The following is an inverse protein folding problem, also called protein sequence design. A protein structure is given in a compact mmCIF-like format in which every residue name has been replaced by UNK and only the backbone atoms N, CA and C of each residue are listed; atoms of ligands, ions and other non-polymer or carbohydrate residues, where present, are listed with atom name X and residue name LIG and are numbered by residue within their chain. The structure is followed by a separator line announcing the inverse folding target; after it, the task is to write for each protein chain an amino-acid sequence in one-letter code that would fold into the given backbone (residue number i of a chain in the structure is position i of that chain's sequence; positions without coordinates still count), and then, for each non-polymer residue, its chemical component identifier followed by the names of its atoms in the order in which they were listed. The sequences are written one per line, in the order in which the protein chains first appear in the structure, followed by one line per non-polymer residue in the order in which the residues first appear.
data_IF_358281244890
#
_entry.id   IF_358281244890
#
_cell.length_a   1.000
_cell.length_b   1.000
_cell.length_c   1.000
_cell.angle_alpha   90.00
_cell.angle_beta   90.00
_cell.angle_gamma   90.00
#
_symmetry.space_group_name_H-M   'P 1'
#
loop_
_entity.id
_entity.type
_entity.pdbx_description
1 polymer ?
#
# COMPACT_ATOMS: atom_id res chain seq x y z
N UNK A 1 11.09 -24.50 -33.41
CA UNK A 1 10.70 -23.20 -32.83
C UNK A 1 10.91 -23.21 -31.17
N UNK A 2 11.10 -24.91 -30.10
CA UNK A 2 11.46 -24.84 -29.05
C UNK A 2 13.29 -24.32 -28.54
N UNK A 3 14.17 -25.05 -29.21
CA UNK A 3 15.60 -24.92 -28.73
C UNK A 3 16.30 -23.60 -28.85
N UNK A 4 15.69 -22.69 -29.48
CA UNK A 4 16.70 -21.05 -29.43
C UNK A 4 16.26 -20.34 -28.17
N UNK A 5 14.45 -20.49 -27.85
CA UNK A 5 14.27 -19.75 -26.47
C UNK A 5 14.80 -20.16 -25.32
N UNK A 6 14.82 -21.31 -24.98
CA UNK A 6 15.36 -22.39 -23.99
C UNK A 6 17.30 -21.41 -23.94
N UNK A 7 17.80 -21.61 -25.09
CA UNK A 7 19.11 -20.95 -24.51
C UNK A 7 19.00 -19.87 -24.12
N UNK A 8 18.12 -18.80 -24.59
CA UNK A 8 18.22 -16.89 -24.49
C UNK A 8 17.78 -16.92 -22.75
N UNK A 9 16.53 -18.20 -22.66
CA UNK A 9 16.40 -17.84 -21.26
C UNK A 9 17.40 -18.18 -20.58
N UNK A 10 18.56 -18.79 -20.26
CA UNK A 10 19.08 -19.58 -19.58
C UNK A 10 20.50 -18.68 -19.76
N UNK A 11 20.82 -18.25 -20.98
CA UNK A 11 21.99 -17.29 -20.85
C UNK A 11 21.83 -16.19 -20.39
N UNK A 12 20.07 -15.49 -20.47
CA UNK A 12 19.84 -14.20 -19.66
C UNK A 12 19.73 -14.37 -18.09
N UNK A 13 19.60 -15.30 -17.69
CA UNK A 13 19.61 -16.10 -16.50
C UNK A 13 20.85 -16.38 -15.68
N UNK A 14 21.98 -16.81 -16.43
CA UNK A 14 22.87 -16.89 -15.71
C UNK A 14 23.91 -15.47 -15.77
N UNK A 15 23.51 -14.02 -17.14
CA UNK A 15 23.93 -13.13 -17.02
C UNK A 15 23.13 -12.35 -16.07
N UNK A 16 21.84 -12.66 -15.56
CA UNK A 16 21.24 -11.90 -14.23
C UNK A 16 21.67 -12.25 -13.56
N UNK A 17 21.98 -13.90 -12.65
CA UNK A 17 22.40 -13.95 -11.56
C UNK A 17 23.73 -13.40 -11.34
N UNK A 18 24.65 -13.30 -12.86
CA UNK A 18 26.23 -12.55 -12.31
C UNK A 18 25.83 -11.15 -11.79
N UNK A 19 24.61 -10.40 -12.49
CA UNK A 19 24.59 -9.06 -11.94
C UNK A 19 24.00 -8.72 -10.91
N UNK A 20 23.33 -9.74 -10.07
CA UNK A 20 22.50 -9.63 -9.02
C UNK A 20 22.40 -10.92 -8.01
N UNK A 21 22.78 -10.85 -6.96
CA UNK A 21 22.80 -11.94 -6.11
C UNK A 21 21.11 -12.21 -5.23
N UNK A 22 20.89 -12.97 -6.07
CA UNK A 22 19.15 -13.12 -5.72
C UNK A 22 19.42 -14.59 -4.33
N UNK A 23 18.33 -14.42 -3.18
CA UNK A 23 18.49 -14.95 -2.69
C UNK A 23 17.15 -15.98 -2.28
N UNK A 24 17.42 -16.99 -2.07
CA UNK A 24 15.59 -17.93 -1.86
C UNK A 24 15.07 -17.75 -0.82
N UNK A 25 13.68 -17.63 -0.65
CA UNK A 25 12.93 -17.21 0.39
C UNK A 25 13.15 -18.43 1.24
N UNK A 26 13.66 -18.12 2.45
CA UNK A 26 12.80 -19.30 3.31
C UNK A 26 11.65 -20.12 3.41
N UNK A 27 11.90 -21.73 4.07
CA UNK A 27 11.10 -22.56 3.82
C UNK A 27 10.26 -23.05 2.48
N UNK A 28 11.00 -22.83 1.67
CA UNK A 28 10.52 -23.54 0.07
C UNK A 28 9.35 -22.47 -0.20
N UNK A 29 8.90 -21.20 0.45
CA UNK A 29 8.21 -20.46 -0.22
C UNK A 29 8.25 -19.81 -1.62
N UNK A 30 7.67 -19.83 -2.33
CA UNK A 30 8.16 -19.65 -4.12
C UNK A 30 8.44 -18.20 -3.74
N UNK A 31 9.46 -17.52 -4.50
CA UNK A 31 9.81 -16.22 -4.00
C UNK A 31 11.93 -15.95 -4.23
N UNK A 32 11.74 -14.61 -4.23
CA UNK A 32 13.41 -14.37 -4.35
C UNK A 32 13.47 -12.90 -3.66
N UNK A 33 14.22 -12.67 -2.94
CA UNK A 33 15.03 -11.36 -2.81
C UNK A 33 16.31 -10.86 -2.79
N UNK A 34 16.71 -9.65 -3.54
CA UNK A 34 17.92 -9.25 -3.05
C UNK A 34 18.62 -8.56 -1.92
N UNK A 35 19.72 -7.76 -1.96
CA UNK A 35 20.42 -7.41 -1.02
C UNK A 35 19.63 -6.03 -0.65
N UNK A 36 18.43 -5.38 0.24
CA UNK A 36 18.16 -4.30 0.33
C UNK A 36 19.38 -3.18 0.94
N UNK A 37 20.34 -3.49 1.60
CA UNK A 37 21.20 -2.49 1.60
C UNK A 37 22.30 -2.63 0.54
N UNK A 38 22.45 -3.37 -0.22
CA UNK A 38 23.16 -3.49 -1.82
C UNK A 38 22.66 -2.59 -2.83
N UNK A 39 21.59 -2.62 -2.88
CA UNK A 39 20.86 -1.97 -3.66
C UNK A 39 20.65 -1.02 -3.54
N UNK A 40 20.35 -0.31 -2.11
CA UNK A 40 20.38 1.30 -1.75
C UNK A 40 22.01 1.70 -2.24
N UNK A 41 23.14 1.03 -1.57
CA UNK A 41 24.41 1.35 -2.36
C UNK A 41 24.85 1.66 -3.25
N UNK A 42 23.95 0.67 -4.09
CA UNK A 42 23.92 1.09 -5.52
C UNK A 42 23.67 2.05 -6.16
N UNK A 43 22.36 2.27 -5.86
CA UNK A 43 21.31 3.43 -5.77
C UNK A 43 22.10 4.61 -5.79
N UNK A 44 22.88 4.85 -4.10
CA UNK A 44 23.02 5.88 -4.12
C UNK A 44 24.23 6.46 -5.01
N UNK A 45 25.12 5.33 -5.16
CA UNK A 45 26.27 5.40 -6.60
C UNK A 45 26.21 6.52 -7.07
N UNK A 46 24.85 5.87 -8.34
CA UNK A 46 24.63 6.77 -9.22
C UNK A 46 23.64 7.41 -9.61
N UNK A 47 22.85 7.47 -8.54
CA UNK A 47 21.69 8.69 -8.43
C UNK A 47 21.82 9.98 -7.70
N UNK A 48 22.25 9.52 -6.20
CA UNK A 48 22.37 10.54 -5.56
C UNK A 48 23.77 11.43 -5.69
N UNK A 49 23.58 12.82 -5.46
CA UNK A 49 24.42 14.12 -5.55
C UNK A 49 25.48 13.29 -4.34
N UNK A 50 26.60 13.46 -4.59
CA UNK A 50 27.59 13.41 -3.18
C UNK A 50 27.20 14.44 -1.95
N UNK A 51 27.22 15.58 -2.17
CA UNK A 51 27.14 17.12 -1.63
C UNK A 51 25.60 16.20 -0.52
N UNK A 52 24.76 15.51 -1.10
CA UNK A 52 23.93 14.95 0.47
C UNK A 52 24.26 14.07 1.53
N UNK A 53 23.78 15.00 2.51
CA UNK A 53 24.32 14.53 3.36
C UNK A 53 23.18 13.41 4.07
N UNK A 54 21.83 13.56 4.35
CA UNK A 54 20.40 12.94 4.73
C UNK A 54 19.49 12.68 3.39
N UNK A 55 19.33 11.16 3.23
CA UNK A 55 18.34 10.15 2.21
C UNK A 55 17.45 10.03 3.00
N UNK A 56 16.47 10.15 2.18
CA UNK A 56 15.04 9.51 2.61
C UNK A 56 14.42 8.32 1.64
N UNK A 57 14.40 7.27 2.23
CA UNK A 57 14.24 6.10 1.99
C UNK A 57 12.72 5.23 1.79
N UNK A 58 11.80 5.65 1.22
CA UNK A 58 10.66 4.78 1.02
C UNK A 58 10.69 3.59 1.27
N UNK A 59 10.43 2.31 1.70
CA UNK A 59 10.07 1.57 2.05
C UNK A 59 8.69 0.64 1.67
N UNK A 60 8.58 0.02 0.37
CA UNK A 60 6.84 -0.13 0.29
C UNK A 60 6.90 -1.86 0.25
N UNK A 61 5.78 -2.23 0.53
CA UNK A 61 5.14 -2.94 0.50
C UNK A 61 3.85 -3.41 -0.45
N UNK A 62 3.09 -4.09 -1.29
CA UNK A 62 1.88 -4.64 -1.77
C UNK A 62 2.02 -5.72 -2.28
N UNK A 63 0.33 -6.18 -2.28
CA UNK A 63 -0.25 -7.81 -2.14
C UNK A 63 -1.45 -7.77 -3.36
N UNK A 64 -0.92 -8.63 -4.45
CA UNK A 64 -1.34 -8.44 -5.93
C UNK A 64 -1.91 -10.09 -5.48
N UNK A 65 -3.37 -10.07 -5.95
CA UNK A 65 -4.35 -11.61 -6.70
C UNK A 65 -4.14 -11.56 -7.87
N UNK A 66 -2.60 -12.16 -8.63
CA UNK A 66 -2.78 -12.48 -9.95
C UNK A 66 -3.77 -13.61 -10.20
N UNK A 67 -3.78 -14.56 -9.52
CA UNK A 67 -4.84 -15.84 -10.14
C UNK A 67 -5.84 -16.41 -9.28
N UNK A 68 -6.75 -17.04 -9.08
CA UNK A 68 -6.94 -18.59 -8.17
C UNK A 68 -6.44 -18.71 -7.31
N UNK A 69 -4.67 -19.14 -7.77
CA UNK A 69 -3.64 -19.86 -7.06
C UNK A 69 -2.64 -18.94 -6.82
N UNK A 70 -2.19 -17.84 -7.27
CA UNK A 70 -0.82 -17.01 -7.07
C UNK A 70 -1.78 -15.67 -6.56
N UNK A 71 -0.68 -15.33 -5.31
CA UNK A 71 -0.71 -14.43 -4.43
C UNK A 71 0.75 -14.13 -4.32
N UNK A 72 1.29 -12.80 -4.89
CA UNK A 72 2.52 -11.85 -4.80
C UNK A 72 2.50 -10.98 -3.70
N UNK A 73 3.65 -11.07 -3.35
CA UNK A 73 3.52 -9.99 -1.93
C UNK A 73 4.94 -9.38 -3.08
N UNK A 74 4.95 -7.73 -3.30
CA UNK A 74 6.69 -7.44 -3.70
C UNK A 74 6.58 -6.57 -2.61
N UNK A 75 8.01 -6.52 -2.35
CA UNK A 75 8.68 -5.28 -1.48
C UNK A 75 9.65 -4.55 -2.33
N UNK A 76 9.18 -3.22 -2.07
CA UNK A 76 10.08 -2.49 -3.36
C UNK A 76 10.92 -0.86 -2.25
N UNK A 77 11.57 -0.09 -2.58
CA UNK A 77 12.21 0.97 -2.20
C UNK A 77 11.99 1.99 -3.21
N UNK A 78 12.60 2.95 -2.92
CA UNK A 78 12.17 4.18 -3.33
C UNK A 78 13.20 5.47 -2.26
N UNK A 79 14.31 6.02 -3.20
CA UNK A 79 15.14 7.43 -3.16
C UNK A 79 13.80 8.45 -3.24
N UNK A 80 13.54 9.63 -2.20
CA UNK A 80 12.87 10.64 -2.34
C UNK A 80 14.11 11.42 -2.18
N UNK A 81 13.83 12.08 -3.39
CA UNK A 81 14.51 13.78 -3.93
C UNK A 81 13.62 14.52 -3.37
N UNK A 82 13.99 15.62 -3.48
CA UNK A 82 13.11 16.62 -2.97
C UNK A 82 12.19 17.33 -4.39
N UNK A 83 12.00 16.77 -5.31
CA UNK A 83 10.80 16.77 -6.42
C UNK A 83 9.70 15.68 -5.89
N UNK A 84 9.04 15.81 -5.29
CA UNK A 84 7.58 15.88 -5.31
C UNK A 84 7.18 14.77 -5.69
N UNK A 85 7.33 14.36 -6.99
CA UNK A 85 7.00 13.70 -8.00
C UNK A 85 7.41 12.08 -6.93
N UNK A 86 6.68 11.38 -6.69
CA UNK A 86 6.31 9.95 -5.96
C UNK A 86 6.29 9.33 -7.56
N UNK A 87 7.04 9.58 -8.36
CA UNK A 87 7.25 8.75 -9.84
C UNK A 87 7.65 7.42 -9.59
N UNK A 88 6.75 6.40 -10.48
CA UNK A 88 7.00 4.93 -10.37
C UNK A 88 7.78 4.78 -11.19
N UNK A 89 8.75 5.64 -11.83
CA UNK A 89 10.08 5.64 -12.26
C UNK A 89 10.93 4.91 -11.46
N UNK A 90 11.36 5.20 -10.00
CA UNK A 90 12.17 4.71 -9.28
C UNK A 90 11.70 4.35 -8.04
N UNK A 91 11.22 3.21 -8.66
CA UNK A 91 10.67 2.17 -7.13
C UNK A 91 11.17 1.10 -8.04
N UNK A 92 12.54 0.19 -6.93
CA UNK A 92 13.35 -0.61 -7.01
C UNK A 92 13.02 -1.70 -6.11
N UNK A 93 12.17 -2.64 -6.99
CA UNK A 93 12.11 -3.80 -6.58
C UNK A 93 13.03 -4.87 -6.13
N UNK A 94 12.95 -5.41 -4.83
CA UNK A 94 14.30 -6.02 -3.78
C UNK A 94 13.46 -6.98 -3.70
N UNK A 95 12.14 -7.39 -3.46
CA UNK A 95 11.69 -8.89 -2.91
C UNK A 95 10.24 -9.26 -3.65
N UNK A 96 10.04 -10.72 -3.77
CA UNK A 96 8.72 -10.55 -4.61
C UNK A 96 8.87 -12.64 -4.55
N UNK A 97 7.48 -12.23 -3.74
CA UNK A 97 7.07 -13.61 -2.99
C UNK A 97 5.37 -14.18 -3.10
N UNK A 98 6.00 -15.25 -3.18
CA UNK A 98 4.33 -16.13 -3.59
C UNK A 98 3.95 -16.48 -2.45
N UNK A 99 3.24 -15.60 -1.65
CA UNK A 99 2.68 -16.22 -0.39
C UNK A 99 1.23 -14.94 -0.31
N UNK A 100 0.29 -15.92 0.72
CA UNK A 100 -1.01 -15.14 1.10
C UNK A 100 -0.25 -13.71 1.76
N UNK A 101 -0.93 -13.08 1.28
CA UNK A 101 -1.07 -11.63 1.72
C UNK A 101 -1.69 -11.56 3.08
N UNK A 102 -1.53 -12.89 4.34
CA UNK A 102 -1.70 -12.19 5.50
C UNK A 102 -0.66 -12.35 6.78
N UNK A 103 -0.62 -11.92 7.75
CA UNK A 103 0.31 -12.02 8.69
C UNK A 103 1.05 -12.87 9.30
N UNK A 104 1.02 -13.88 8.99
CA UNK A 104 1.98 -15.71 9.34
C UNK A 104 2.55 -16.14 7.97
N UNK A 105 2.30 -15.77 7.11
CA UNK A 105 2.57 -15.98 5.82
C UNK A 105 3.55 -14.74 5.69
N UNK A 106 3.40 -13.49 5.45
CA UNK A 106 4.61 -12.55 5.66
C UNK A 106 5.36 -12.77 6.68
N UNK A 107 5.16 -12.46 8.15
CA UNK A 107 5.96 -13.43 8.62
C UNK A 107 7.09 -14.05 9.03
N UNK A 108 6.47 -15.58 7.92
CA UNK A 108 7.48 -16.56 7.88
C UNK A 108 8.34 -16.33 6.52
N UNK A 109 7.41 -16.05 5.52
CA UNK A 109 8.19 -15.93 4.18
C UNK A 109 9.22 -14.83 3.98
N UNK A 110 9.05 -13.07 4.67
CA UNK A 110 9.67 -12.25 4.68
C UNK A 110 10.32 -12.03 6.20
N UNK A 111 10.78 -12.63 6.49
CA UNK A 111 11.39 -13.10 7.97
C UNK A 111 12.96 -12.09 8.00
N UNK A 112 13.46 -12.56 7.13
CA UNK A 112 15.10 -12.43 7.07
C UNK A 112 14.56 -11.09 6.59
N UNK A 113 13.75 -10.46 5.44
CA UNK A 113 13.47 -9.30 5.23
C UNK A 113 13.60 -8.30 5.95
N UNK A 114 12.35 -8.28 6.80
CA UNK A 114 11.68 -7.50 8.05
C UNK A 114 13.39 -7.27 8.83
N UNK A 115 14.08 -8.40 9.28
CA UNK A 115 15.13 -8.36 10.03
C UNK A 115 15.85 -7.45 9.19
N UNK A 116 16.49 -7.66 8.07
CA UNK A 116 17.41 -6.59 7.60
C UNK A 116 16.98 -4.88 7.46
N UNK A 117 15.17 -4.83 7.12
CA UNK A 117 14.69 -3.56 7.62
C UNK A 117 14.87 -2.91 8.80
N UNK A 118 14.46 -3.83 9.91
CA UNK A 118 14.78 -3.31 10.94
C UNK A 118 16.24 -3.18 11.54
N UNK A 119 17.04 -3.57 11.00
CA UNK A 119 18.76 -3.18 11.39
C UNK A 119 18.91 -1.78 10.37
N UNK A 120 18.74 -1.70 9.64
CA UNK A 120 18.68 -0.55 8.98
C UNK A 120 18.25 0.36 9.43
N UNK A 121 16.48 0.37 10.09
CA UNK A 121 16.11 1.01 10.63
C UNK A 121 16.84 1.83 11.99
N UNK A 122 17.68 0.80 12.34
CA UNK A 122 18.44 1.20 13.78
C UNK A 122 19.20 1.69 13.72
N UNK A 123 20.15 1.14 12.33
CA UNK A 123 21.80 2.24 11.96
C UNK A 123 21.77 3.24 11.63
N UNK A 124 20.40 3.54 11.33
CA UNK A 124 19.73 5.07 10.58
C UNK A 124 21.28 5.46 9.50
N UNK A 125 21.77 4.75 8.97
CA UNK A 125 22.79 5.68 8.23
C UNK A 125 23.09 4.47 7.19
N UNK A 126 24.00 4.39 6.23
CA UNK A 126 24.70 3.63 4.93
C UNK A 126 26.28 4.06 4.90
N UNK A 127 27.32 3.73 4.40
CA UNK A 127 28.32 3.88 3.82
C UNK A 127 28.50 3.25 2.42
N UNK A 128 28.95 4.95 1.53
CA UNK A 128 29.57 4.31 0.14
C UNK A 128 30.38 5.04 0.04
N UNK A 129 31.74 4.10 -0.68
CA UNK A 129 32.87 4.61 -1.07
C UNK A 129 33.31 5.40 0.48
N UNK A 130 32.92 5.04 1.20
CA UNK A 130 34.32 5.52 2.06
C UNK A 130 33.09 7.07 2.74
N UNK A 131 31.97 7.58 2.20
CA UNK A 131 31.24 8.18 2.87
C UNK A 131 30.19 7.69 3.55
N UNK A 132 29.81 8.39 4.59
CA UNK A 132 28.67 8.21 5.67
C UNK A 132 27.45 9.23 5.00
N UNK A 133 26.07 8.45 4.76
CA UNK A 133 24.83 9.18 4.42
C UNK A 133 23.98 8.75 5.97
N UNK A 134 23.67 9.62 6.40
CA UNK A 134 22.09 9.71 7.54
C UNK A 134 20.73 9.09 6.56
N UNK A 135 20.15 7.92 7.29
CA UNK A 135 18.87 7.29 6.70
C UNK A 135 17.53 8.01 7.29
N UNK A 136 16.87 8.49 6.55
CA UNK A 136 15.71 8.49 6.75
C UNK A 136 14.78 7.60 6.46
N UNK A 137 14.50 6.40 7.45
CA UNK A 137 13.51 5.70 6.29
C UNK A 137 11.76 5.41 6.86
N UNK A 138 11.72 5.48 6.00
CA UNK A 138 9.90 5.99 5.86
C UNK A 138 9.62 4.19 5.02
N UNK A 139 8.41 3.83 5.93
CA UNK A 139 7.71 2.61 5.15
C UNK A 139 6.22 3.55 4.30
N UNK A 140 6.01 2.43 3.53
CA UNK A 140 4.79 2.57 2.69
C UNK A 140 3.99 1.35 2.51
N UNK A 141 3.06 2.02 1.42
CA UNK A 141 2.13 0.61 0.93
C UNK A 141 0.63 0.73 1.22
N UNK A 142 -0.12 -0.05 0.84
CA UNK A 142 -1.20 0.32 1.07
C UNK A 142 -2.22 0.17 1.99
N UNK A 143 -3.26 0.39 2.43
CA UNK A 143 -3.59 -0.03 3.84
C UNK A 143 -3.65 -1.23 4.88
N UNK A 144 -4.27 -2.10 4.02
CA UNK A 144 -3.96 -3.75 4.44
C UNK A 144 -2.69 -4.20 4.76
N UNK A 145 -1.58 -3.82 3.58
CA UNK A 145 -0.16 -4.36 4.53
C UNK A 145 0.33 -3.85 5.08
N UNK A 146 -0.05 -2.45 5.18
CA UNK A 146 0.82 -1.33 6.56
C UNK A 146 -0.23 -2.08 7.57
N UNK A 147 -1.23 -2.45 8.00
CA UNK A 147 -1.99 -3.09 8.94
C UNK A 147 -1.20 -4.51 9.21
N UNK A 148 -1.41 -5.16 8.56
CA UNK A 148 -0.26 -6.48 8.67
C UNK A 148 0.97 -6.33 9.52
N UNK A 149 2.04 -5.75 8.60
CA UNK A 149 3.16 -5.39 8.98
C UNK A 149 2.87 -4.76 10.94
N UNK A 150 2.04 -3.81 11.21
CA UNK A 150 2.36 -2.99 12.37
C UNK A 150 1.46 -3.99 13.04
N UNK A 151 1.00 -5.29 12.74
CA UNK A 151 0.18 -6.48 13.52
C UNK A 151 -1.27 -6.14 13.81
N UNK A 152 -1.91 -4.90 13.16
CA UNK A 152 -3.26 -4.41 13.39
C UNK A 152 -4.30 -5.20 12.77
N UNK A 153 -5.25 -5.48 13.44
CA UNK A 153 -6.62 -5.68 12.63
C UNK A 153 -7.13 -4.79 11.44
N UNK A 154 -7.21 -5.98 10.67
CA UNK A 154 -8.21 -5.16 9.22
C UNK A 154 -8.80 -3.69 9.30
N UNK A 155 -9.33 -3.27 8.28
CA UNK A 155 -9.37 -1.80 7.77
C UNK A 155 -11.27 -2.01 8.83
N UNK A 156 -11.97 -2.86 8.98
CA UNK A 156 -12.91 -3.29 9.33
C UNK A 156 -13.34 -2.74 11.08
N UNK A 157 -11.76 -3.18 11.54
CA UNK A 157 -11.69 -3.20 13.35
C UNK A 157 -12.26 -1.28 13.31
N UNK A 158 -12.34 -1.67 14.95
CA UNK A 158 -12.85 -0.62 15.59
C UNK A 158 -11.81 0.31 15.74
N UNK A 159 -9.94 -0.25 15.51
CA UNK A 159 -8.82 0.69 15.63
C UNK A 159 -8.07 0.35 14.63
N UNK A 160 -8.61 0.28 13.77
CA UNK A 160 -7.70 0.06 12.62
C UNK A 160 -7.00 1.19 11.93
N UNK A 161 -6.43 2.10 12.28
CA UNK A 161 -5.63 3.62 12.07
C UNK A 161 -3.88 3.21 12.80
N UNK A 162 -3.22 3.18 11.17
CA UNK A 162 -2.02 2.74 11.58
C UNK A 162 -1.29 4.14 12.38
N UNK A 163 -1.76 4.93 12.67
CA UNK A 163 -0.91 6.37 13.26
C UNK A 163 -1.73 6.60 14.90
N UNK A 164 -3.04 6.41 14.49
CA UNK A 164 -3.59 6.74 15.70
C UNK A 164 -4.73 5.78 16.53
N UNK A 165 -4.66 5.39 18.06
CA UNK A 165 -5.39 4.88 18.60
C UNK A 165 -6.90 4.98 19.02
N UNK A 166 -7.46 5.88 17.53
CA UNK A 166 -8.88 6.26 17.09
C UNK A 166 -9.76 5.53 17.05
N UNK A 167 -11.00 5.58 17.81
CA UNK A 167 -11.95 4.81 17.40
C UNK A 167 -12.60 4.61 15.83
N UNK A 168 -13.64 4.01 14.96
CA UNK A 168 -14.34 3.96 13.95
C UNK A 168 -15.24 5.09 14.09
N UNK A 169 -15.73 5.54 14.97
CA UNK A 169 -17.37 5.81 14.99
C UNK A 169 -16.74 7.70 16.17
N UNK A 170 -15.56 7.83 16.03
CA UNK A 170 -14.66 9.12 16.17
C UNK A 170 -14.01 9.40 14.78
N UNK A 171 -13.74 8.89 13.82
CA UNK A 171 -12.52 9.42 12.56
C UNK A 171 -13.69 10.34 11.80
N UNK A 172 -14.80 10.57 11.50
CA UNK A 172 -15.18 11.85 10.89
C UNK A 172 -15.96 12.76 11.97
N UNK A 173 -15.69 12.96 12.89
CA UNK A 173 -15.58 14.08 14.11
C UNK A 173 -15.06 15.31 14.27
N UNK A 174 -15.76 15.87 12.96
CA UNK A 174 -14.92 17.24 12.82
C UNK A 174 -15.27 18.49 13.71
N UNK A 175 -15.78 18.07 15.08
CA UNK A 175 -15.78 19.24 16.28
C UNK A 175 -14.54 19.13 16.85
N UNK A 176 -14.17 18.49 16.40
CA UNK A 176 -12.25 18.03 17.23
C UNK A 176 -11.19 19.11 15.99
N UNK A 177 -10.45 19.84 16.66
CA UNK A 177 -9.24 20.63 16.20
C UNK A 177 -8.10 19.22 15.41
N UNK A 178 -7.44 19.65 14.59
CA UNK A 178 -6.27 18.69 14.04
C UNK A 178 -5.68 18.30 14.51
N UNK A 179 -5.30 18.63 15.73
CA UNK A 179 -4.26 18.72 16.84
C UNK A 179 -4.88 17.76 17.88
N UNK A 180 -6.02 17.62 18.27
CA UNK A 180 -6.75 16.91 19.13
C UNK A 180 -6.31 15.15 19.11
N UNK A 181 -6.05 14.18 17.92
CA UNK A 181 -5.36 13.10 17.94
C UNK A 181 -3.41 13.19 18.23
N UNK A 182 -3.14 13.93 17.94
CA UNK A 182 -2.19 14.37 18.33
C UNK A 182 -1.38 14.46 19.88
N UNK A 183 -2.39 14.72 20.26
CA UNK A 183 -2.14 14.40 22.14
C UNK A 183 -2.67 13.50 22.65
N UNK A 184 -2.55 13.51 23.96
CA UNK A 184 -3.07 12.40 25.52
C UNK A 184 -2.80 11.01 24.91
N UNK A 185 -1.52 10.73 24.13
CA UNK A 185 -1.38 9.50 23.89
C UNK A 185 -2.02 8.51 22.88
N UNK A 186 -3.13 9.47 21.93
CA UNK A 186 -3.52 8.81 21.02
C UNK A 186 -2.25 8.62 19.92
N UNK A 187 -1.55 8.70 20.01
CA UNK A 187 -0.32 8.61 18.31
C UNK A 187 0.16 7.19 19.00
N UNK A 188 0.06 6.44 17.94
CA UNK A 188 0.82 5.04 18.32
C UNK A 188 2.26 5.21 17.97
N UNK A 189 3.05 4.52 18.68
CA UNK A 189 4.51 4.36 19.02
C UNK A 189 4.34 2.53 18.80
N UNK A 190 5.97 2.54 18.53
CA UNK A 190 6.74 1.46 18.63
C UNK A 190 6.12 0.19 19.69
N UNK A 191 6.30 0.77 20.76
CA UNK A 191 6.35 0.90 22.07
C UNK A 191 5.04 0.52 22.37
N UNK A 192 3.51 1.46 22.03
CA UNK A 192 2.61 0.97 21.64
C UNK A 192 1.85 -0.14 20.95
N UNK A 193 2.02 -0.96 20.12
CA UNK A 193 1.94 -1.55 19.54
C UNK A 193 2.73 -2.79 19.93
N UNK A 194 3.49 -3.28 20.96
CA UNK A 194 4.10 -4.17 21.68
C UNK A 194 3.24 -4.52 22.71
N UNK A 195 2.94 -3.06 23.72
CA UNK A 195 1.97 -3.45 24.84
C UNK A 195 0.65 -3.92 24.46
N UNK A 196 0.12 -2.93 23.63
CA UNK A 196 -1.42 -3.13 23.13
C UNK A 196 -1.80 -4.27 22.36
N UNK A 197 -0.93 -5.05 21.91
CA UNK A 197 -1.09 -6.80 21.67
C UNK A 197 -1.13 -7.56 22.95
N UNK A 198 -0.39 -7.37 24.01
CA UNK A 198 -0.30 -7.91 24.92
C UNK A 198 -1.99 -7.69 25.95
N UNK A 199 -1.90 -6.90 25.97
CA UNK A 199 -3.30 -6.35 26.67
C UNK A 199 -4.94 -6.67 25.36
N UNK A 200 -4.70 -6.95 24.17
CA UNK A 200 -5.68 -7.11 23.37
C UNK A 200 -6.07 -6.04 23.43
N UNK A 201 -5.43 -4.95 23.14
CA UNK A 201 -6.42 -3.58 22.82
C UNK A 201 -5.58 -2.80 22.02
N UNK A 202 -6.89 -1.99 21.67
CA UNK A 202 -7.11 -0.72 20.38
C UNK A 202 -6.45 -1.45 19.04
N UNK A 203 -7.07 -2.73 18.79
CA UNK A 203 -6.98 -3.42 17.46
C UNK A 203 -5.63 -4.17 17.13
N UNK A 204 -4.83 -4.05 18.14
CA UNK A 204 -3.15 -4.66 17.86
C UNK A 204 -3.49 -6.48 17.80
N UNK A 205 -3.14 -7.02 17.39
CA UNK A 205 -3.82 -8.65 16.97
C UNK A 205 -2.42 -9.24 17.34
N UNK A 206 -1.30 -8.57 16.56
CA UNK A 206 0.37 -9.31 16.79
C UNK A 206 1.43 -8.24 16.75
N UNK A 207 2.62 -9.16 16.96
CA UNK A 207 3.88 -7.91 17.17
C UNK A 207 3.80 -7.15 16.05
N UNK A 208 4.54 -5.93 15.97
CA UNK A 208 5.13 -5.51 14.57
C UNK A 208 5.74 -6.38 13.95
N UNK A 209 6.23 -6.77 13.04
CA UNK A 209 7.15 -6.73 12.09
C UNK A 209 8.28 -6.17 11.36
N UNK A 210 7.79 -4.86 11.55
CA UNK A 210 8.91 -4.02 11.45
C UNK A 210 9.04 -2.99 12.26
N UNK A 211 10.33 -2.39 12.61
CA UNK A 211 10.36 -1.82 14.05
C UNK A 211 10.16 -0.26 13.61
N UNK A 212 9.99 0.05 12.20
CA UNK A 212 9.57 1.78 11.72
C UNK A 212 8.57 1.83 12.30
N UNK A 213 8.61 3.36 13.02
CA UNK A 213 8.05 4.09 13.85
C UNK A 213 6.81 4.23 13.32
N UNK A 214 5.32 4.93 13.50
CA UNK A 214 4.04 4.58 13.12
C UNK A 214 3.96 5.92 12.53
N UNK A 215 4.66 6.97 12.71
CA UNK A 215 4.80 8.45 12.56
C UNK A 215 5.86 8.83 11.05
N UNK A 216 6.36 7.29 11.01
CA UNK A 216 7.61 7.03 9.40
C UNK A 216 6.70 6.96 8.77
N UNK A 217 5.51 6.38 8.81
CA UNK A 217 4.22 5.79 7.65
C UNK A 217 3.90 6.93 6.81
N UNK A 218 4.30 6.19 5.48
CA UNK A 218 3.79 7.70 4.54
C UNK A 218 2.49 6.85 3.91
N UNK A 219 1.44 7.42 3.72
CA UNK A 219 -0.16 7.48 2.98
C UNK A 219 0.30 6.71 1.88
N UNK A 220 -0.59 5.87 1.13
CA UNK A 220 -0.72 5.44 -0.23
C UNK A 220 -1.77 7.01 -1.06
N UNK A 221 -1.02 7.70 -1.62
CA UNK A 221 -1.86 8.50 -1.80
C UNK A 221 -2.75 8.18 -3.09
N UNK A 222 -2.29 6.84 -4.11
CA UNK A 222 -2.94 6.40 -5.32
C UNK A 222 -4.52 5.70 -4.10
N UNK A 223 -4.10 4.73 -3.67
CA UNK A 223 -5.53 3.99 -2.90
C UNK A 223 -6.17 5.12 -1.89
N UNK A 224 -5.66 6.16 -1.86
CA UNK A 224 -6.44 7.21 -1.07
C UNK A 224 -7.28 7.76 -1.94
N UNK A 225 -6.94 8.51 -2.92
CA UNK A 225 -7.16 9.44 -3.85
C UNK A 225 -8.47 8.51 -4.83
N UNK A 226 -8.22 7.17 -4.71
CA UNK A 226 -8.92 6.24 -5.51
C UNK A 226 -10.50 6.25 -4.85
N UNK A 227 -10.20 5.65 -3.16
CA UNK A 227 -11.16 5.75 -2.24
C UNK A 227 -12.16 6.77 -1.96
N UNK A 228 -11.58 7.99 -2.42
CA UNK A 228 -12.03 9.32 -2.01
C UNK A 228 -13.11 9.58 -3.01
N UNK A 229 -12.65 9.25 -4.53
CA UNK A 229 -13.49 9.72 -5.97
C UNK A 229 -14.50 8.27 -5.67
N UNK A 230 -14.27 6.98 -4.71
CA UNK A 230 -15.49 6.05 -5.26
C UNK A 230 -16.48 6.75 -4.33
N UNK A 231 -16.46 7.31 -2.90
CA UNK A 231 -16.99 7.73 -2.13
C UNK A 231 -17.75 9.18 -2.92
N UNK A 232 -17.35 9.71 -3.87
CA UNK A 232 -17.98 10.75 -4.35
C UNK A 232 -19.01 10.92 -5.34
N UNK A 233 -18.15 9.96 -6.16
CA UNK A 233 -19.24 9.19 -6.96
C UNK A 233 -20.09 8.69 -6.58
N UNK A 234 -20.05 7.21 -5.77
CA UNK A 234 -21.34 6.83 -5.08
C UNK A 234 -22.00 7.74 -4.34
N UNK A 235 -21.71 8.80 -4.18
CA UNK A 235 -22.86 10.43 -3.69
C UNK A 235 -23.45 10.69 -4.85
N UNK A 236 -22.92 10.95 -6.15
CA UNK A 236 -23.30 11.82 -7.12
C UNK A 236 -24.18 10.74 -7.61
N UNK A 237 -23.86 9.61 -8.10
CA UNK A 237 -24.86 8.42 -8.05
C UNK A 237 -26.42 7.88 -7.83
N UNK A 238 -25.97 8.17 -6.33
CA UNK A 238 -27.15 8.38 -5.39
C UNK A 238 -28.42 9.72 -5.26
N UNK A 239 -27.42 11.09 -5.57
CA UNK A 239 -28.17 12.09 -5.37
C UNK A 239 -28.92 12.08 -7.13
N UNK A 240 -28.28 11.50 -7.97
CA UNK A 240 -28.76 12.05 -9.64
C UNK A 240 -30.10 11.18 -9.38
N UNK A 241 -29.93 9.54 -9.17
CA UNK A 241 -30.96 8.85 -8.77
C UNK A 241 -32.47 9.23 -8.14
N UNK A 242 -31.85 10.01 -6.81
CA UNK A 242 -32.93 10.54 -6.13
C UNK A 242 -33.79 11.71 -6.65
N UNK A 243 -32.88 12.22 -7.34
CA UNK A 243 -33.60 13.58 -8.51
C UNK A 243 -34.53 13.10 -8.88
N UNK A 244 -34.25 11.90 -9.83
CA UNK A 244 -35.14 10.97 -11.04
C UNK A 244 -36.33 10.30 -10.52
N UNK A 245 -36.41 9.50 -9.22
CA UNK A 245 -37.15 9.27 -8.20
C UNK A 245 -38.16 10.77 -8.18
N UNK A 246 -37.34 11.46 -7.31
CA UNK A 246 -38.51 12.74 -7.02
C UNK A 246 -39.26 13.30 -8.32
N UNK A 247 -38.65 13.38 -9.73
CA UNK A 247 -39.28 13.90 -10.74
C UNK A 247 -40.36 12.91 -10.98
N UNK A 248 -40.09 11.33 -11.17
CA UNK A 248 -41.21 10.80 -11.55
C UNK A 248 -42.26 10.55 -10.72
N UNK A 249 -42.13 10.50 -9.85
CA UNK A 249 -42.74 11.11 -8.40
C UNK A 249 -43.75 12.40 -8.64
N UNK A 250 -43.73 13.19 -9.81
CA UNK A 250 -44.42 14.28 -10.03
C UNK A 250 -44.80 14.23 -11.05
N UNK A 251 -44.59 13.36 -11.93
CA UNK A 251 -44.98 13.20 -13.60
C UNK A 251 -43.90 13.72 -14.44
N UNK A 252 -42.82 14.41 -13.75
CA UNK A 252 -41.81 14.78 -14.89
C UNK A 252 -41.05 13.87 -15.59
N UNK A 253 -40.53 14.38 -16.55
CA UNK A 253 -39.63 13.31 -17.32
C UNK A 253 -38.30 13.79 -16.85
N UNK A 254 -37.27 13.19 -16.29
CA UNK A 254 -35.81 13.22 -15.98
C UNK A 254 -35.24 12.67 -16.87
N UNK A 255 -33.36 12.31 -16.55
CA UNK A 255 -32.79 11.71 -16.73
C UNK A 255 -31.41 12.10 -16.11
N UNK A 256 -31.08 12.14 -15.31
CA UNK A 256 -29.72 12.60 -14.35
C UNK A 256 -28.87 11.66 -14.33
N UNK A 257 -29.23 10.73 -14.13
CA UNK A 257 -28.76 9.49 -14.56
C UNK A 257 -27.69 8.94 -15.51
N UNK A 258 -28.43 9.23 -15.87
CA UNK A 258 -27.65 8.82 -18.10
C UNK A 258 -27.15 9.99 -18.26
N UNK A 259 -27.58 11.26 -17.90
CA UNK A 259 -26.92 12.47 -17.93
C UNK A 259 -25.11 12.54 -17.56
N UNK A 260 -25.33 12.36 -16.11
CA UNK A 260 -23.93 11.67 -15.34
C UNK A 260 -23.50 10.53 -15.95
N UNK A 261 -24.05 9.63 -16.17
CA UNK A 261 -23.11 8.40 -17.08
C UNK A 261 -22.33 8.80 -18.03
N UNK A 262 -23.22 9.84 -18.95
CA UNK A 262 -22.77 10.12 -20.47
C UNK A 262 -21.58 11.43 -19.79
N UNK A 263 -21.93 12.05 -19.01
CA UNK A 263 -20.86 12.70 -18.25
C UNK A 263 -19.34 12.31 -17.70
N UNK A 264 -19.62 11.26 -17.31
CA UNK A 264 -18.50 10.47 -16.76
C UNK A 264 -17.82 9.53 -18.26
N UNK A 265 -18.25 8.64 -18.99
CA UNK A 265 -18.03 8.80 -20.33
C UNK A 265 -17.69 9.77 -21.24
N UNK A 266 -17.76 10.80 -21.30
CA UNK A 266 -17.32 12.06 -22.09
C UNK A 266 -15.38 12.28 -21.38
N UNK A 267 -15.12 11.80 -20.04
CA UNK A 267 -14.00 12.09 -19.89
C UNK A 267 -12.81 10.76 -20.22
N UNK A 268 -13.54 9.75 -21.28
CA UNK A 268 -12.53 8.98 -21.87
C UNK A 268 -12.85 7.65 -20.93
N UNK A 269 -13.70 7.23 -20.25
CA UNK A 269 -13.57 6.16 -18.92
C UNK A 269 -15.05 5.33 -19.38
N UNK A 270 -14.39 4.01 -19.59
CA UNK A 270 -15.75 2.73 -19.96
C UNK A 270 -16.61 3.15 -18.60
N UNK A 271 -18.09 3.51 -18.47
CA UNK A 271 -18.46 3.48 -17.30
C UNK A 271 -20.14 2.75 -17.44
N UNK A 272 -20.59 2.67 -16.85
CA UNK A 272 -22.17 2.09 -16.44
C UNK A 272 -22.60 1.97 -15.25
N UNK A 273 -24.21 1.82 -15.55
CA UNK A 273 -24.50 1.87 -14.11
C UNK A 273 -26.09 1.02 -14.64
N UNK A 274 -26.17 -0.32 -13.52
CA UNK A 274 -27.19 -0.84 -13.86
C UNK A 274 -28.11 -1.71 -12.93
N UNK A 275 -29.32 -2.01 -12.63
CA UNK A 275 -29.88 -2.54 -11.52
C UNK A 275 -29.57 -3.81 -11.38
N UNK A 276 -29.07 -4.08 -9.92
CA UNK A 276 -28.92 -5.77 -9.30
C UNK A 276 -29.97 -6.58 -9.12
N UNK A 277 -29.70 -7.87 -10.39
CA UNK A 277 -30.23 -8.59 -10.72
C UNK A 277 -30.76 -9.48 -9.05
N UNK A 278 -32.25 -9.53 -8.98
CA UNK A 278 -32.75 -9.95 -7.52
C UNK A 278 -33.12 -9.06 -6.40
N UNK A 279 -32.44 -7.57 -6.14
CA UNK A 279 -32.79 -6.79 -5.74
C UNK A 279 -34.17 -6.41 -6.61
N UNK A 280 -34.49 -4.86 -4.90
CA UNK A 280 -35.67 -4.02 -5.30
C UNK A 280 -34.97 -2.88 -5.77
N UNK A 281 -34.80 -2.77 -6.90
CA UNK A 281 -34.44 -1.38 -7.73
C UNK A 281 -32.54 -1.51 -7.54
N UNK A 282 -32.10 -1.66 -6.21
CA UNK A 282 -30.86 -1.69 -6.08
C UNK A 282 -29.95 -1.55 -7.60
N UNK A 283 -29.24 -0.11 -7.11
CA UNK A 283 -28.05 -0.18 -8.27
C UNK A 283 -26.65 -0.42 -8.45
N UNK A 284 -26.07 -1.23 -9.16
CA UNK A 284 -24.40 -1.06 -9.02
C UNK A 284 -23.73 -1.10 -10.51
N UNK A 285 -23.00 -0.19 -10.00
CA UNK A 285 -21.38 0.53 -11.21
C UNK A 285 -20.36 -0.07 -11.89
N UNK A 286 -19.59 0.30 -12.61
CA UNK A 286 -18.81 -0.01 -13.13
C UNK A 286 -17.62 0.65 -11.78
N UNK A 287 -16.96 -0.56 -11.27
CA UNK A 287 -15.74 0.40 -10.21
C UNK A 287 -14.85 1.19 -11.00
N UNK A 288 -14.62 2.28 -11.16
CA UNK A 288 -13.28 3.03 -11.19
C UNK A 288 -11.96 2.18 -10.34
N UNK A 289 -12.33 2.06 -9.21
CA UNK A 289 -10.76 1.24 -8.68
C UNK A 289 -10.67 -0.69 -9.57
N UNK A 290 -11.78 -1.12 -10.24
CA UNK A 290 -11.80 -2.53 -9.63
C UNK A 290 -12.69 -3.29 -9.02
N UNK A 291 -13.34 -4.54 -9.05
CA UNK A 291 -14.10 -5.03 -8.07
C UNK A 291 -13.21 -5.14 -6.89
N UNK A 292 -13.98 -4.25 -5.72
CA UNK A 292 -13.49 -4.34 -4.56
C UNK A 292 -13.67 -6.02 -3.96
N UNK A 293 -12.56 -6.24 -3.45
CA UNK A 293 -11.72 -7.35 -2.72
C UNK A 293 -13.10 -8.48 -2.01
#
# INVERSE_FOLDING_TARGET
MGYHEHIWFHQCQEDINSLYHFERIPGNIPGAYVSLESEIIRYIKYHVNPETDKIKIKISGDGSKVSRISNFVVLSFSVITDDLTLSSKDQNVFCIVNCKEDYDHLKLACKPIFQKINTLYEKASIEVEGKHFDLDILMGGDMKFLQLVLGLGGSLCNYSCPWYRVHKNQRDDMTKPLDFYHTRGMQRTSQNLKEDVVKNDFGVRAQPLVSIEPEHIIIDELHLLLRICDKLLRNLILDTKTLDDKNAVHGEKSDFLGQLTEKIRGCGVSFYIWTKKGTQGELDWSSLTGSDY
#
